data_IF_762133937588
#
_entry.id   IF_762133937588
#
_cell.length_a   1.000
_cell.length_b   1.000
_cell.length_c   1.000
_cell.angle_alpha   90.00
_cell.angle_beta   90.00
_cell.angle_gamma   90.00
#
_symmetry.space_group_name_H-M   'P 1'
#
loop_
_entity.id
_entity.type
_entity.pdbx_description
1 polymer ?
#
# COMPACT_ATOMS: atom_id res chain seq x y z
N UNK A 1 6.41 9.44 -25.69
CA UNK A 1 5.06 9.51 -24.67
C UNK A 1 6.54 9.44 -23.10
N UNK A 2 5.75 10.59 -22.55
CA UNK A 2 6.30 10.67 -21.07
C UNK A 2 5.92 9.87 -20.50
N UNK A 3 6.59 9.36 -19.30
CA UNK A 3 5.78 8.39 -17.85
C UNK A 3 6.85 8.94 -16.82
N UNK A 4 6.07 9.47 -15.66
CA UNK A 4 6.59 9.86 -14.54
C UNK A 4 6.59 8.72 -13.74
N UNK A 5 8.02 8.08 -12.90
CA UNK A 5 8.02 7.64 -11.61
C UNK A 5 7.78 7.89 -10.42
N UNK A 6 6.58 7.27 -9.65
CA UNK A 6 6.78 7.43 -8.54
C UNK A 6 7.61 6.91 -7.56
N UNK A 7 8.63 7.61 -6.70
CA UNK A 7 9.31 7.14 -5.95
C UNK A 7 9.06 7.83 -4.43
N UNK A 8 8.57 6.15 -3.56
CA UNK A 8 8.39 6.49 -2.07
C UNK A 8 10.76 6.78 -1.58
N UNK A 9 10.73 8.18 -0.69
CA UNK A 9 11.67 8.40 -0.35
C UNK A 9 11.68 7.06 1.33
N UNK A 10 12.67 5.85 0.64
CA UNK A 10 12.59 5.24 2.03
C UNK A 10 13.79 4.93 2.90
N UNK A 11 14.82 5.17 2.06
CA UNK A 11 16.29 5.83 3.03
C UNK A 11 16.59 7.32 3.26
N UNK A 12 17.07 7.09 4.36
CA UNK A 12 17.54 8.52 4.98
C UNK A 12 19.19 8.77 5.43
N UNK A 13 19.82 8.54 4.70
CA UNK A 13 21.29 8.73 5.28
C UNK A 13 21.96 9.71 5.79
N UNK A 14 20.91 11.01 6.00
CA UNK A 14 21.32 11.86 7.20
C UNK A 14 20.75 11.67 8.72
N UNK A 15 20.40 10.22 8.84
CA UNK A 15 19.96 9.55 10.26
C UNK A 15 20.69 8.03 10.68
N UNK A 16 21.09 7.43 9.37
CA UNK A 16 21.38 6.26 8.58
C UNK A 16 20.39 5.53 9.15
N UNK A 17 18.88 5.74 8.46
CA UNK A 17 17.44 4.34 8.71
C UNK A 17 17.35 4.49 7.71
N UNK A 18 16.20 3.36 7.59
CA UNK A 18 15.37 2.67 6.22
C UNK A 18 14.06 2.62 6.95
N UNK A 19 12.82 3.49 6.37
CA UNK A 19 11.49 3.37 6.43
C UNK A 19 11.59 1.78 6.56
N UNK A 20 10.95 1.39 7.49
CA UNK A 20 10.33 0.06 7.56
C UNK A 20 8.70 -0.52 6.55
N UNK A 21 8.62 -1.73 6.09
CA UNK A 21 7.81 -1.85 4.96
C UNK A 21 6.78 -2.62 5.94
N UNK A 22 5.51 -2.56 5.16
CA UNK A 22 4.14 -2.94 6.50
C UNK A 22 4.39 -4.53 6.09
N UNK A 23 4.22 -5.17 7.49
CA UNK A 23 3.94 -6.99 6.68
C UNK A 23 2.66 -7.06 7.78
N UNK A 24 1.98 -7.88 6.88
CA UNK A 24 0.66 -8.22 7.75
C UNK A 24 0.64 -9.93 7.70
N UNK A 25 2.21 -10.29 8.06
CA UNK A 25 1.58 -11.89 8.15
C UNK A 25 1.05 -12.29 9.85
N UNK A 26 1.24 -11.40 10.80
CA UNK A 26 0.35 -11.41 12.16
C UNK A 26 -1.44 -11.25 12.22
N UNK A 27 -1.67 -10.91 10.89
CA UNK A 27 -3.05 -10.89 10.48
C UNK A 27 -3.95 -12.29 10.32
N UNK A 28 -4.56 -12.29 11.23
CA UNK A 28 -5.51 -13.63 11.40
C UNK A 28 -5.92 -14.37 10.21
N UNK A 29 -6.34 -13.62 9.21
CA UNK A 29 -7.11 -14.26 8.20
C UNK A 29 -6.50 -14.16 6.88
N UNK A 30 -5.29 -13.65 6.97
CA UNK A 30 -4.76 -13.31 5.57
C UNK A 30 -4.48 -14.09 4.71
N UNK A 31 -4.45 -16.29 4.93
CA UNK A 31 -4.09 -17.11 3.76
C UNK A 31 -5.20 -16.84 3.40
N UNK A 32 -6.73 -16.42 3.69
CA UNK A 32 -8.19 -16.29 2.94
C UNK A 32 -7.90 -15.58 2.17
N UNK A 33 -7.41 -14.41 2.26
CA UNK A 33 -7.59 -12.99 1.26
C UNK A 33 -6.21 -12.42 0.68
N UNK A 34 -5.16 -12.61 1.47
CA UNK A 34 -4.02 -12.52 0.88
C UNK A 34 -3.79 -12.77 -0.74
N UNK A 35 -3.41 -14.20 -0.53
CA UNK A 35 -3.29 -14.85 -1.60
C UNK A 35 -4.25 -13.88 -2.91
N UNK A 36 -5.59 -13.85 -2.20
CA UNK A 36 -6.63 -13.77 -3.22
C UNK A 36 -6.72 -12.17 -3.85
N UNK A 37 -6.25 -11.34 -3.19
CA UNK A 37 -5.83 -9.85 -3.44
C UNK A 37 -4.01 -9.86 -4.18
N UNK A 38 -3.10 -10.68 -4.34
CA UNK A 38 -1.87 -10.87 -4.69
C UNK A 38 -2.94 -11.66 -6.07
N UNK A 39 -3.70 -12.08 -6.11
CA UNK A 39 -3.97 -12.85 -7.78
C UNK A 39 -4.68 -11.94 -8.19
N UNK A 40 -4.90 -9.98 -7.64
CA UNK A 40 -5.62 -9.51 -8.44
C UNK A 40 -7.44 -8.95 -8.00
N UNK A 41 -7.62 -10.06 -7.27
CA UNK A 41 -8.80 -10.31 -7.11
C UNK A 41 -9.28 -9.34 -6.17
N UNK A 42 -10.37 -8.59 -6.48
CA UNK A 42 -11.32 -7.50 -5.62
C UNK A 42 -12.17 -8.15 -5.00
N UNK A 43 -12.12 -7.87 -3.13
CA UNK A 43 -12.82 -8.23 -2.18
C UNK A 43 -13.52 -7.55 -1.18
N UNK A 44 -14.63 -6.86 -1.90
CA UNK A 44 -15.62 -6.06 -1.51
C UNK A 44 -15.98 -6.25 -0.21
N UNK A 45 -15.99 -6.82 0.43
CA UNK A 45 -17.09 -7.78 1.55
C UNK A 45 -15.29 -8.44 2.45
N UNK A 46 -14.21 -7.59 2.12
CA UNK A 46 -13.27 -8.16 3.37
C UNK A 46 -13.63 -7.60 4.32
N UNK A 47 -13.11 -8.34 5.70
CA UNK A 47 -12.77 -7.40 6.60
C UNK A 47 -11.88 -6.57 7.04
N UNK A 48 -11.81 -5.68 7.82
CA UNK A 48 -11.35 -4.87 8.52
C UNK A 48 -9.25 -6.15 9.04
N UNK A 49 -8.85 -5.52 8.73
CA UNK A 49 -7.34 -6.38 8.85
C UNK A 49 -6.94 -6.05 10.36
N UNK A 50 -6.77 -6.71 11.06
CA UNK A 50 -6.92 -5.90 12.47
C UNK A 50 -5.45 -5.38 12.88
N UNK A 51 -4.29 -5.71 12.11
CA UNK A 51 -2.72 -4.98 12.18
C UNK A 51 -1.57 -5.33 11.32
N UNK A 52 -0.93 -4.19 10.67
CA UNK A 52 -0.08 -5.20 9.88
C UNK A 52 1.36 -4.06 10.83
N UNK A 53 2.36 -4.68 10.69
CA UNK A 53 3.53 -4.11 11.63
C UNK A 53 5.00 -3.71 10.50
N UNK A 54 5.74 -2.83 11.12
CA UNK A 54 6.58 -2.17 10.28
C UNK A 54 7.86 -3.11 10.19
N UNK A 55 8.33 -3.56 9.51
CA UNK A 55 9.75 -4.48 8.94
C UNK A 55 10.82 -3.83 8.31
N UNK A 56 12.61 -3.98 8.84
CA UNK A 56 13.15 -3.40 8.36
C UNK A 56 14.32 -4.75 8.73
N UNK A 57 15.73 -4.71 7.75
CA UNK A 57 16.39 -5.27 7.90
C UNK A 57 17.08 -5.66 9.32
N UNK A 58 17.25 -3.83 9.42
CA UNK A 58 17.87 -3.28 10.77
C UNK A 58 16.80 -3.72 12.19
N UNK A 59 17.55 -3.34 13.66
CA UNK A 59 16.70 -3.82 14.77
C UNK A 59 15.42 -3.30 14.37
N UNK A 60 14.10 -3.84 15.49
CA UNK A 60 13.10 -3.85 15.32
C UNK A 60 12.90 -2.14 15.73
N UNK A 61 13.26 -1.70 16.51
CA UNK A 61 13.02 0.10 17.18
C UNK A 61 13.20 0.58 15.92
N UNK A 62 13.75 0.77 14.78
CA UNK A 62 14.15 0.99 13.52
C UNK A 62 13.53 0.85 12.46
N UNK A 63 12.03 -0.02 12.50
CA UNK A 63 11.22 0.27 11.67
C UNK A 63 10.34 1.10 11.71
N UNK A 64 10.09 1.34 13.15
CA UNK A 64 8.93 2.20 13.88
C UNK A 64 9.65 3.27 13.75
N UNK A 65 10.84 3.86 14.00
CA UNK A 65 11.68 5.38 13.50
C UNK A 65 10.62 6.48 13.25
N UNK A 66 9.86 6.13 11.81
CA UNK A 66 8.58 7.21 11.52
C UNK A 66 7.82 6.70 11.00
N UNK A 67 6.93 7.69 10.99
CA UNK A 67 5.35 7.13 10.10
C UNK A 67 5.36 8.17 9.20
N UNK A 68 4.87 7.87 7.79
CA UNK A 68 4.52 7.95 6.53
C UNK A 68 3.72 8.05 6.50
N UNK A 69 2.88 8.55 4.84
CA UNK A 69 1.63 8.29 4.16
C UNK A 69 1.88 7.22 3.11
N UNK A 70 2.89 6.90 3.01
CA UNK A 70 3.08 5.83 2.05
C UNK A 70 4.57 4.99 2.66
N UNK A 71 3.67 3.25 2.72
CA UNK A 71 5.19 2.68 3.10
C UNK A 71 4.72 1.72 1.97
N UNK A 72 6.18 0.60 1.68
CA UNK A 72 5.70 -0.21 0.42
C UNK A 72 5.33 -1.75 1.54
N UNK A 73 5.17 -2.66 0.87
CA UNK A 73 4.72 -3.83 1.74
C UNK A 73 6.06 -4.88 1.63
N UNK A 74 6.79 -5.47 2.76
CA UNK A 74 7.65 -6.99 2.79
C UNK A 74 7.33 -7.75 2.41
N UNK A 75 7.72 -8.43 1.18
CA UNK A 75 7.16 -9.02 0.10
C UNK A 75 6.56 -10.65 0.55
N UNK A 76 6.78 -10.62 1.99
CA UNK A 76 5.78 -12.09 2.81
C UNK A 76 4.68 -11.81 2.60
N UNK A 77 3.69 -10.51 3.42
CA UNK A 77 2.10 -10.66 3.50
C UNK A 77 1.93 -9.37 3.18
N UNK A 78 1.30 -8.72 2.48
CA UNK A 78 1.01 -8.98 1.60
C UNK A 78 1.78 -9.15 0.01
N UNK A 79 1.99 -10.31 -0.65
CA UNK A 79 3.18 -10.29 -1.88
C UNK A 79 2.25 -9.55 -2.76
N UNK A 80 1.56 -7.99 -2.75
CA UNK A 80 1.22 -7.20 -3.52
C UNK A 80 1.93 -6.41 -4.52
N UNK A 81 1.78 -5.77 -5.67
CA UNK A 81 2.41 -4.35 -6.01
C UNK A 81 1.22 -3.59 -5.44
N UNK A 82 1.22 -3.33 -4.21
CA UNK A 82 0.18 -2.45 -3.61
C UNK A 82 0.86 -1.52 -3.04
N UNK A 83 0.44 -0.27 -2.39
CA UNK A 83 1.12 0.74 -1.31
C UNK A 83 0.39 0.48 -0.01
N UNK A 84 0.62 0.30 0.89
CA UNK A 84 0.49 1.01 2.35
C UNK A 84 0.28 2.17 2.51
N UNK A 85 -0.84 2.48 2.78
CA UNK A 85 -1.30 4.64 3.25
C UNK A 85 -1.86 4.60 3.97
N UNK A 86 -1.47 6.54 4.21
CA UNK A 86 -2.49 6.85 5.09
C UNK A 86 -3.72 6.70 4.76
N UNK A 87 -4.42 7.48 6.35
CA UNK A 87 -6.11 7.61 5.71
C UNK A 87 -6.35 9.05 4.60
N UNK A 88 -5.04 10.19 5.46
CA UNK A 88 -4.71 11.25 4.71
C UNK A 88 -4.39 10.93 3.25
N UNK A 89 -3.98 10.07 2.85
CA UNK A 89 -3.45 9.73 1.55
C UNK A 89 -4.21 9.61 0.66
N UNK A 90 -5.14 8.18 1.53
CA UNK A 90 -6.45 7.52 0.77
C UNK A 90 -7.60 9.08 0.33
N UNK A 91 -7.87 9.83 0.75
CA UNK A 91 -8.54 10.88 0.96
C UNK A 91 -7.85 11.51 -0.33
N UNK A 92 -6.90 11.92 -0.35
CA UNK A 92 -6.09 13.16 -1.57
C UNK A 92 -6.67 12.06 -2.47
N UNK A 93 -6.29 10.70 -2.68
CA UNK A 93 -5.98 9.99 -4.09
C UNK A 93 -7.77 9.83 -4.39
N UNK A 94 -8.30 9.89 -3.36
CA UNK A 94 -9.74 9.86 -3.80
C UNK A 94 -10.53 11.28 -3.93
N UNK A 95 -10.06 12.21 -3.80
CA UNK A 95 -10.35 13.41 -4.11
C UNK A 95 -10.04 14.15 -5.45
N UNK A 96 -8.72 13.25 -5.74
CA UNK A 96 -8.47 13.49 -7.24
C UNK A 96 -8.55 13.02 -8.28
N UNK A 97 -9.18 11.60 -7.84
CA UNK A 97 -9.70 10.56 -8.61
C UNK A 97 -9.09 10.42 -9.81
N UNK A 98 -7.61 9.67 -9.40
CA UNK A 98 -6.27 9.86 -10.30
C UNK A 98 -6.39 8.50 -11.14
N UNK A 99 -7.17 7.56 -10.78
CA UNK A 99 -7.64 6.64 -12.12
C UNK A 99 -8.64 5.80 -12.02
N UNK A 100 -9.52 5.00 -12.97
CA UNK A 100 -10.65 4.44 -13.31
C UNK A 100 -10.79 3.53 -12.49
N UNK A 101 -10.17 3.00 -11.63
CA UNK A 101 -10.46 1.77 -11.11
C UNK A 101 -8.93 1.54 -9.58
N UNK A 102 -9.28 1.17 -8.61
CA UNK A 102 -8.66 0.83 -7.24
C UNK A 102 -9.74 0.40 -6.15
N UNK A 103 -8.78 0.00 -5.27
CA UNK A 103 -9.62 -0.58 -3.98
C UNK A 103 -8.78 -0.01 -2.66
N UNK A 104 -9.32 0.31 -1.86
CA UNK A 104 -8.59 0.43 -0.37
C UNK A 104 -9.13 -0.41 0.17
N UNK A 105 -8.45 -1.80 1.04
CA UNK A 105 -8.90 -2.51 1.97
C UNK A 105 -8.49 -1.94 3.23
N UNK A 106 -9.58 -1.67 4.22
CA UNK A 106 -9.42 -0.87 5.49
C UNK A 106 -8.32 -1.85 6.44
N UNK A 107 -7.29 -1.41 6.86
CA UNK A 107 -6.08 -2.10 8.13
C UNK A 107 -6.13 -1.30 9.17
N UNK A 108 -5.72 -1.91 9.92
CA UNK A 108 -4.76 -1.01 10.86
C UNK A 108 -2.89 -0.87 10.95
N UNK A 109 -2.25 -0.07 11.36
CA UNK A 109 -0.80 -0.22 11.43
C UNK A 109 -0.43 -0.16 12.32
N UNK A 110 -0.12 -1.27 12.94
CA UNK A 110 0.66 -0.82 14.31
C UNK A 110 2.03 -0.27 14.33
N UNK A 111 2.17 1.03 15.18
CA UNK A 111 3.31 1.71 15.31
C UNK A 111 3.67 1.84 16.53
N UNK A 112 4.50 1.65 17.17
CA UNK A 112 4.73 1.37 18.88
C UNK A 112 3.68 0.69 19.41
N UNK A 113 3.08 0.97 20.33
CA UNK A 113 1.58 0.05 20.94
C UNK A 113 0.49 0.40 20.70
N UNK A 114 0.43 1.39 19.95
CA UNK A 114 -0.36 2.20 18.86
C UNK A 114 -1.31 1.63 17.27
N UNK A 115 -2.11 1.19 17.28
CA UNK A 115 -2.81 1.01 15.86
C UNK A 115 -3.65 2.32 15.17
N UNK A 116 -3.12 2.44 14.54
CA UNK A 116 -3.83 3.66 13.21
C UNK A 116 -4.22 3.36 12.28
N UNK A 117 -5.54 3.80 11.98
CA UNK A 117 -6.12 3.88 10.62
C UNK A 117 -5.19 3.77 9.45
N UNK A 118 -4.96 2.60 8.62
CA UNK A 118 -4.24 2.42 7.40
C UNK A 118 -4.80 1.71 6.21
N UNK A 119 -4.49 1.86 4.79
CA UNK A 119 -5.18 1.27 4.12
C UNK A 119 -4.11 0.49 3.12
N UNK A 120 -4.81 -0.38 2.45
CA UNK A 120 -4.08 -1.14 1.54
C UNK A 120 -4.16 -0.89 0.17
N UNK A 121 -3.75 -0.07 -0.37
CA UNK A 121 -4.08 0.44 -1.49
C UNK A 121 -3.82 -0.03 -2.90
N UNK A 122 -4.43 -0.86 -3.23
CA UNK A 122 -4.38 -2.12 -4.53
C UNK A 122 -5.05 -1.02 -5.55
N UNK A 123 -3.44 -1.23 -6.62
CA UNK A 123 -3.95 -0.54 -7.95
C UNK A 123 -4.75 -1.35 -8.85
N UNK A 124 -5.27 -0.44 -9.96
CA UNK A 124 -5.88 -0.87 -10.94
C UNK A 124 -6.35 -2.62 -11.52
N UNK A 125 -7.03 -3.46 -10.73
CA UNK A 125 -7.72 -4.40 -10.91
C UNK A 125 -7.01 -5.31 -11.91
N UNK A 126 -5.29 -5.62 -11.62
CA UNK A 126 -4.30 -6.51 -12.57
C UNK A 126 -4.79 -8.21 -13.01
N UNK A 127 -5.89 -8.14 -13.41
CA UNK A 127 -6.50 -9.59 -14.00
C UNK A 127 -6.03 -9.93 -14.90
N UNK A 128 -5.63 -11.21 -15.12
CA UNK A 128 -4.88 -12.02 -16.66
C UNK A 128 -5.47 -10.89 -18.37
N UNK A 129 -6.32 -10.37 -18.24
CA UNK A 129 -6.90 -9.58 -19.22
C UNK A 129 -6.74 -8.20 -18.93
N UNK A 130 -5.05 -8.09 -18.78
CA UNK A 130 -5.57 -6.16 -18.07
C UNK A 130 -4.80 -5.35 -19.49
N UNK A 131 -6.04 -4.79 -19.66
CA UNK A 131 -5.51 -3.19 -20.58
C UNK A 131 -4.74 -1.91 -19.66
N UNK A 132 -4.30 -1.72 -19.67
CA UNK A 132 -3.87 -0.28 -19.10
C UNK A 132 -4.25 0.80 -19.78
N UNK A 133 -4.64 0.79 -21.06
CA UNK A 133 -5.80 2.03 -21.93
C UNK A 133 -6.71 2.27 -21.08
N UNK A 134 -7.50 1.27 -20.63
CA UNK A 134 -8.91 1.34 -20.35
C UNK A 134 -9.19 2.07 -18.31
N UNK A 135 -8.25 1.91 -17.77
CA UNK A 135 -7.84 2.59 -16.68
C UNK A 135 -7.32 3.53 -16.21
N UNK A 136 -6.29 3.89 -16.84
CA UNK A 136 -5.57 5.54 -17.10
C UNK A 136 -6.15 6.37 -17.78
N UNK A 137 -6.89 7.46 -17.34
CA UNK A 137 -7.46 8.30 -18.33
C UNK A 137 -6.61 9.25 -18.75
N UNK A 138 -5.68 9.04 -19.54
CA UNK A 138 -4.68 9.51 -20.16
C UNK A 138 -4.90 11.43 -21.06
N UNK A 139 -6.31 11.59 -21.28
CA UNK A 139 -6.87 12.67 -21.51
C UNK A 139 -6.67 13.71 -20.10
N UNK A 140 -7.13 13.35 -18.89
CA UNK A 140 -7.21 13.85 -17.53
C UNK A 140 -5.98 13.86 -17.04
N UNK A 141 -4.84 12.90 -17.32
CA UNK A 141 -3.29 13.00 -17.27
C UNK A 141 -2.80 14.70 -17.09
N UNK A 142 -2.92 15.04 -16.14
CA UNK A 142 -1.95 16.58 -16.99
C UNK A 142 -0.49 16.10 -16.69
N UNK A 143 0.06 15.10 -16.95
CA UNK A 143 1.31 14.86 -16.71
C UNK A 143 1.57 14.13 -18.75
N UNK A 144 1.02 15.02 -19.61
CA UNK A 144 1.46 14.56 -20.82
C UNK A 144 2.33 16.00 -21.24
#
# INVERSE_FOLDING_TARGET
MKYYQTKIKSSFPEVDKILGYANGVLVENRELYFPRISNSEVIYDAPVFDYFYLQTYDPKEDAEWRLQDVHGFSGEYPAVSAWYVSDRFKELITRHNIAKAFHFYATKLKFKDEKLAYWMFHYGILGHSFDPNTMIDFNRSIFL
#
